data_IF_680800981242
#
_entry.id   IF_680800981242
#
_cell.length_a   1.000
_cell.length_b   1.000
_cell.length_c   1.000
_cell.angle_alpha   90.00
_cell.angle_beta   90.00
_cell.angle_gamma   90.00
#
_symmetry.space_group_name_H-M   'P 1'
#
loop_
_entity.id
_entity.type
_entity.pdbx_description
1 polymer ?
#
# COMPACT_ATOMS: atom_id res chain seq x y z
N UNK A 1 -7.57 -17.09 16.25
CA UNK A 1 -6.64 -16.45 15.75
C UNK A 1 -7.66 -15.11 16.74
N UNK A 2 -6.99 -13.98 17.14
CA UNK A 2 -7.96 -12.68 17.46
C UNK A 2 -7.63 -11.85 16.91
N UNK A 3 -9.05 -10.80 16.47
CA UNK A 3 -8.74 -9.41 16.04
C UNK A 3 -8.05 -8.86 16.70
N UNK A 4 -6.99 -7.70 15.80
CA UNK A 4 -6.19 -6.85 16.21
C UNK A 4 -5.05 -7.27 16.03
N UNK A 5 -4.66 -8.26 15.85
CA UNK A 5 -3.24 -9.21 15.30
C UNK A 5 -2.40 -8.77 14.64
N UNK A 6 -1.69 -8.40 14.45
CA UNK A 6 -0.65 -7.08 13.63
C UNK A 6 -0.20 -8.33 12.34
N UNK A 7 -0.22 -7.88 11.23
CA UNK A 7 0.30 -8.87 10.14
C UNK A 7 1.39 -7.64 9.55
N UNK A 8 2.57 -8.41 9.55
CA UNK A 8 3.73 -7.71 8.56
C UNK A 8 3.60 -7.99 7.01
N UNK A 9 3.84 -6.90 5.77
CA UNK A 9 3.26 -7.46 4.69
C UNK A 9 3.96 -6.61 4.01
N UNK A 10 4.83 -7.11 2.92
CA UNK A 10 5.41 -6.54 1.66
C UNK A 10 4.75 -6.35 0.09
N UNK A 11 4.82 -5.25 -0.20
CA UNK A 11 4.12 -5.09 -1.88
C UNK A 11 4.72 -6.36 -2.56
N UNK A 12 4.06 -7.10 -3.63
CA UNK A 12 4.92 -7.92 -4.30
C UNK A 12 4.62 -7.80 -5.57
N UNK A 13 4.62 -6.94 -5.91
CA UNK A 13 4.56 -5.98 -7.13
C UNK A 13 4.83 -4.31 -7.20
N UNK A 14 5.02 -3.53 -8.03
CA UNK A 14 5.18 -2.43 -7.72
C UNK A 14 4.05 -2.01 -8.12
N UNK A 15 3.55 -0.53 -7.74
CA UNK A 15 2.13 -0.08 -8.41
C UNK A 15 2.50 1.29 -7.85
N UNK A 16 1.77 2.03 -9.00
CA UNK A 16 2.06 3.73 -9.52
C UNK A 16 0.76 4.59 -9.82
N UNK A 17 0.38 5.68 -9.08
CA UNK A 17 -1.00 6.20 -9.45
C UNK A 17 -0.61 6.60 -10.57
N UNK A 18 -0.20 6.36 -11.84
CA UNK A 18 -0.28 6.64 -12.88
C UNK A 18 -0.94 5.63 -13.86
N UNK A 19 -0.75 4.26 -13.65
CA UNK A 19 -2.01 2.95 -14.32
C UNK A 19 -2.24 2.04 -13.32
N UNK A 20 -2.50 2.53 -11.89
CA UNK A 20 -3.65 1.99 -10.82
C UNK A 20 -4.73 2.64 -11.10
N UNK A 21 -5.51 1.29 -10.72
CA UNK A 21 -7.50 1.97 -11.25
C UNK A 21 -7.72 1.21 -10.11
N UNK A 22 -8.59 2.64 -9.42
CA UNK A 22 -9.96 2.38 -8.47
C UNK A 22 -10.34 1.10 -8.41
N UNK A 23 -10.24 0.05 -7.07
CA UNK A 23 -11.14 -1.39 -7.53
C UNK A 23 -10.07 -2.26 -7.74
N UNK A 24 -8.67 -1.71 -8.43
CA UNK A 24 -7.38 -3.33 -9.02
C UNK A 24 -7.15 -3.35 -7.83
N UNK A 25 -7.12 -4.87 -7.85
CA UNK A 25 -6.45 -5.53 -6.73
C UNK A 25 -5.12 -5.55 -7.06
N UNK A 26 -4.23 -5.70 -5.77
CA UNK A 26 -2.76 -6.14 -5.88
C UNK A 26 -2.41 -6.65 -4.72
N UNK A 27 -1.31 -7.84 -4.92
CA UNK A 27 -0.72 -8.66 -3.96
C UNK A 27 0.24 -8.46 -3.18
N UNK A 28 -0.10 -8.72 -2.05
CA UNK A 28 0.98 -8.87 -1.22
C UNK A 28 1.49 -9.95 -0.20
N UNK A 29 2.89 -10.33 0.39
CA UNK A 29 3.05 -11.12 0.72
C UNK A 29 3.77 -11.13 2.28
N UNK A 30 3.17 -11.87 3.08
CA UNK A 30 3.69 -11.92 4.30
C UNK A 30 4.74 -12.27 4.55
N UNK A 31 5.22 -11.11 5.47
CA UNK A 31 7.33 -11.00 5.97
C UNK A 31 7.21 -11.75 7.30
N UNK A 32 6.55 -12.25 8.11
CA UNK A 32 6.90 -12.82 9.37
C UNK A 32 5.61 -14.36 9.98
N UNK A 33 5.95 -14.92 10.02
CA UNK A 33 4.79 -16.23 10.71
C UNK A 33 4.04 -15.16 11.83
N UNK A 34 2.90 -15.37 11.41
CA UNK A 34 1.90 -14.49 12.70
C UNK A 34 1.35 -16.15 13.84
N UNK A 35 1.81 -15.94 14.39
CA UNK A 35 1.35 -17.51 15.16
C UNK A 35 0.33 -16.59 16.43
N UNK A 36 -0.32 -17.44 16.84
CA UNK A 36 -1.76 -17.13 18.10
C UNK A 36 -1.31 -18.34 18.88
N UNK A 37 -1.20 -18.66 20.28
CA UNK A 37 -0.88 -19.50 21.13
C UNK A 37 0.25 -20.35 20.96
N UNK A 38 1.05 -19.93 20.28
CA UNK A 38 2.50 -20.77 19.90
C UNK A 38 1.90 -21.66 18.37
N UNK A 39 0.88 -21.35 17.95
CA UNK A 39 0.87 -22.33 16.81
C UNK A 39 0.62 -20.69 15.55
N UNK A 40 1.52 -21.38 14.43
CA UNK A 40 1.61 -20.32 12.90
C UNK A 40 0.14 -20.70 12.12
N UNK A 41 -0.38 -19.19 12.54
CA UNK A 41 -1.38 -18.69 11.54
C UNK A 41 -1.54 -19.07 10.35
N UNK A 42 -0.87 -17.79 10.08
CA UNK A 42 -0.47 -17.51 8.25
C UNK A 42 0.69 -17.22 8.45
N UNK A 43 1.58 -18.59 7.92
CA UNK A 43 2.57 -18.63 7.46
C UNK A 43 3.72 -17.71 6.65
N UNK A 44 4.43 -17.16 6.70
CA UNK A 44 5.73 -16.16 6.19
C UNK A 44 5.40 -16.86 4.67
N UNK A 45 5.03 -15.85 4.08
CA UNK A 45 5.03 -15.60 2.30
C UNK A 45 3.52 -16.11 1.96
N UNK A 46 2.80 -15.88 2.83
CA UNK A 46 1.24 -16.16 2.55
C UNK A 46 0.76 -15.25 1.47
N UNK A 47 0.21 -14.87 0.56
CA UNK A 47 -0.11 -14.53 -0.26
C UNK A 47 -1.44 -13.48 0.29
N UNK A 48 -1.14 -12.07 0.40
CA UNK A 48 -2.09 -11.31 0.81
C UNK A 48 -3.12 -10.31 -0.61
N UNK A 49 -3.66 -10.28 0.03
CA UNK A 49 -4.80 -9.21 -1.10
C UNK A 49 -5.16 -7.60 -0.35
N UNK A 50 -4.62 -7.04 -1.16
CA UNK A 50 -5.60 -5.76 -0.82
C UNK A 50 -6.25 -4.56 -1.98
N UNK A 51 -6.58 -3.59 -2.21
CA UNK A 51 -7.44 -3.18 -3.07
C UNK A 51 -6.87 -1.66 -2.91
N UNK A 52 -7.12 -1.04 -3.95
CA UNK A 52 -6.79 0.44 -4.63
C UNK A 52 -7.94 1.00 -4.16
N UNK A 53 -8.03 1.65 -3.32
CA UNK A 53 -9.03 2.23 -2.71
C UNK A 53 -9.78 3.64 -3.54
N UNK A 54 -8.44 4.44 -4.18
CA UNK A 54 -8.39 5.70 -5.11
C UNK A 54 -7.05 5.71 -5.57
N UNK A 55 -7.44 6.19 -6.61
CA UNK A 55 -5.99 6.56 -7.57
C UNK A 55 -6.27 7.73 -8.05
N UNK A 56 -5.54 8.63 -7.91
CA UNK A 56 -5.04 10.25 -8.82
C UNK A 56 -4.12 10.49 -9.36
N UNK A 57 -4.22 10.97 -11.28
CA UNK A 57 -3.15 10.76 -11.07
C UNK A 57 -2.53 12.34 -11.58
N UNK A 58 -1.62 12.59 -11.56
CA UNK A 58 -1.19 13.95 -11.26
C UNK A 58 -1.36 15.10 -12.53
N UNK A 59 -2.14 16.26 -12.11
CA UNK A 59 -2.17 17.09 -13.05
C UNK A 59 -1.23 18.00 -13.60
N UNK A 60 -1.10 18.92 -14.81
CA UNK A 60 -0.45 19.99 -15.15
C UNK A 60 -0.53 21.03 -14.46
N UNK A 61 -1.43 20.70 -13.48
CA UNK A 61 -1.97 22.53 -12.70
C UNK A 61 -1.59 22.12 -11.40
N UNK A 62 -0.18 21.32 -10.89
CA UNK A 62 0.54 21.37 -9.53
C UNK A 62 -0.03 20.16 -8.66
N UNK A 63 -1.26 19.57 -9.27
CA UNK A 63 -1.98 18.28 -7.76
C UNK A 63 -0.83 17.21 -8.18
N UNK A 64 -0.71 17.30 -7.35
CA UNK A 64 0.11 15.22 -7.08
C UNK A 64 -0.51 14.31 -7.33
N UNK A 65 0.01 13.45 -7.71
CA UNK A 65 -0.73 11.84 -7.53
C UNK A 65 -0.86 11.55 -6.40
N UNK A 66 -1.91 10.76 -5.94
CA UNK A 66 -2.53 9.98 -5.02
C UNK A 66 -3.03 8.65 -4.67
N UNK A 67 -2.16 7.85 -3.96
CA UNK A 67 -2.41 6.55 -4.17
C UNK A 67 -3.28 6.15 -2.53
N UNK A 68 -4.26 5.64 -2.49
CA UNK A 68 -5.23 5.38 -1.21
C UNK A 68 -5.37 3.49 -1.55
N UNK A 69 -4.77 3.13 -0.47
CA UNK A 69 -4.73 1.10 -0.56
C UNK A 69 -5.16 0.84 0.44
N UNK A 70 -6.26 0.13 0.45
CA UNK A 70 -6.67 -0.79 2.02
C UNK A 70 -6.36 -2.63 1.47
N UNK A 71 -6.02 -2.82 2.75
CA UNK A 71 -6.31 -4.57 2.78
C UNK A 71 -7.38 -5.37 2.77
N UNK A 72 -7.36 -6.19 2.31
CA UNK A 72 -8.68 -7.08 1.98
C UNK A 72 -8.87 -8.17 2.82
N UNK A 73 -7.58 -9.11 2.31
CA UNK A 73 -7.37 -10.44 3.19
C UNK A 73 -6.25 -11.01 2.87
N UNK A 74 -5.73 -12.23 3.99
CA UNK A 74 -4.60 -12.80 3.29
C UNK A 74 -5.07 -14.62 3.47
N UNK A 75 -4.27 -15.02 2.44
CA UNK A 75 -5.18 -16.41 1.84
C UNK A 75 -4.08 -17.68 2.40
N UNK A 76 -4.64 -18.47 3.15
CA UNK A 76 -3.91 -19.44 3.75
C UNK A 76 -4.99 -20.44 3.80
N UNK A 77 -3.98 -22.01 3.35
CA UNK A 77 -5.17 -22.90 3.28
C UNK A 77 -6.44 -23.40 2.35
N UNK A 78 -6.26 -22.26 1.53
CA UNK A 78 -7.73 -21.84 0.93
C UNK A 78 -8.83 -21.08 1.50
N UNK A 79 -8.57 -20.65 2.70
CA UNK A 79 -9.27 -19.72 3.99
C UNK A 79 -8.93 -18.47 3.08
N UNK A 80 -9.60 -17.91 3.26
CA UNK A 80 -9.33 -15.87 3.74
C UNK A 80 -9.68 -15.31 5.17
N UNK A 81 -8.55 -14.80 5.80
CA UNK A 81 -8.51 -14.31 6.72
C UNK A 81 -8.73 -12.70 6.84
N UNK A 82 -9.61 -11.85 6.97
CA UNK A 82 -9.52 -10.94 7.17
C UNK A 82 -9.01 -9.70 7.51
N UNK A 83 -8.15 -8.67 6.38
CA UNK A 83 -7.18 -8.23 7.20
C UNK A 83 -7.36 -6.52 6.89
N UNK A 84 -7.73 -5.86 7.73
CA UNK A 84 -7.80 -4.05 8.07
C UNK A 84 -6.49 -3.54 8.30
N UNK A 85 -6.20 -2.17 7.59
CA UNK A 85 -5.40 -1.54 7.19
C UNK A 85 -5.37 -0.48 5.70
N UNK A 86 -4.81 0.44 6.33
CA UNK A 86 -5.04 1.52 4.84
C UNK A 86 -3.71 1.75 4.63
N UNK A 87 -2.73 2.44 3.52
CA UNK A 87 -1.85 3.05 3.22
C UNK A 87 -2.15 4.07 2.05
N UNK A 88 -2.10 5.46 2.85
CA UNK A 88 -1.99 6.72 1.62
C UNK A 88 -0.45 6.56 1.32
N UNK A 89 -0.26 7.16 0.30
CA UNK A 89 0.83 7.68 -0.82
C UNK A 89 0.86 8.98 -1.34
N UNK A 90 1.13 9.88 -1.55
CA UNK A 90 1.41 11.22 -1.91
C UNK A 90 2.28 11.33 -2.86
N UNK A 91 2.56 12.09 -3.54
CA UNK A 91 3.51 12.33 -4.66
C UNK A 91 4.09 13.62 -3.97
N UNK A 92 5.82 13.60 -3.62
CA UNK A 92 6.38 14.67 -2.72
C UNK A 92 6.05 15.97 -3.52
N UNK A 93 5.71 17.09 -2.89
CA UNK A 93 5.77 18.83 -3.52
C UNK A 93 7.12 18.58 -2.97
N UNK A 94 8.36 18.83 -4.11
CA UNK A 94 9.00 20.26 -3.84
C UNK A 94 8.62 21.05 -3.64
N UNK A 95 7.79 21.37 -2.26
CA UNK A 95 7.92 22.80 -2.00
C UNK A 95 9.33 23.16 -0.79
N UNK A 96 10.18 24.15 -1.91
CA UNK A 96 11.42 24.42 -0.97
C UNK A 96 12.45 24.87 -2.42
N UNK A 97 12.11 25.67 -3.31
CA UNK A 97 13.40 25.82 -3.78
C UNK A 97 12.66 26.62 -4.82
N UNK A 98 11.71 27.45 -4.92
CA UNK A 98 11.74 28.66 -5.85
C UNK A 98 10.90 29.87 -5.14
N UNK A 99 11.48 30.61 -4.20
CA UNK A 99 11.54 31.47 -3.55
C UNK A 99 12.48 32.55 -3.66
N UNK A 100 13.35 32.28 -4.67
CA UNK A 100 14.76 32.81 -4.90
C UNK A 100 14.75 33.48 -6.14
N UNK A 101 14.62 33.34 -6.98
CA UNK A 101 14.90 33.49 -9.06
C UNK A 101 13.41 34.11 -9.51
N UNK A 102 13.62 35.45 -8.81
CA UNK A 102 12.81 36.73 -9.38
C UNK A 102 14.06 37.15 -8.87
N UNK A 103 15.04 37.68 -9.91
CA UNK A 103 15.01 38.41 -11.29
C UNK A 103 16.06 37.98 -12.23
N UNK A 104 15.89 37.73 -13.22
CA UNK A 104 17.40 37.32 -14.69
C UNK A 104 16.73 37.32 -15.32
N UNK A 105 15.72 36.82 -16.26
CA UNK A 105 15.48 35.98 -17.71
C UNK A 105 13.82 35.78 -17.89
N UNK A 106 13.32 36.52 -18.94
CA UNK A 106 12.06 36.74 -18.64
C UNK A 106 11.27 36.22 -19.43
N UNK A 107 9.93 36.02 -18.99
CA UNK A 107 8.87 35.40 -19.64
C UNK A 107 8.30 34.06 -20.07
N UNK A 108 9.07 33.32 -19.25
CA UNK A 108 8.57 31.56 -19.29
C UNK A 108 8.58 31.23 -18.01
N UNK A 109 7.36 31.04 -17.70
CA UNK A 109 7.21 29.75 -16.26
C UNK A 109 7.86 28.55 -16.56
N UNK A 110 8.36 28.34 -15.59
CA UNK A 110 8.59 26.56 -14.71
C UNK A 110 7.35 26.22 -14.60
N UNK A 111 6.64 25.70 -15.34
CA UNK A 111 5.44 24.90 -15.07
C UNK A 111 6.50 23.52 -14.56
N UNK A 112 6.30 23.68 -12.93
CA UNK A 112 6.47 22.63 -12.23
C UNK A 112 5.43 21.06 -12.45
N UNK A 113 5.87 20.75 -13.26
CA UNK A 113 4.94 19.66 -13.05
C UNK A 113 5.08 18.76 -11.81
N UNK A 114 3.34 17.96 -11.30
CA UNK A 114 3.74 17.51 -10.06
C UNK A 114 4.29 15.54 -10.55
N UNK A 115 4.97 14.92 -9.37
CA UNK A 115 5.14 13.62 -9.77
C UNK A 115 4.20 12.63 -9.45
N UNK A 116 4.69 11.57 -10.29
CA UNK A 116 3.42 10.23 -9.46
C UNK A 116 4.44 9.79 -8.91
N UNK A 117 3.14 8.66 -8.09
CA UNK A 117 3.79 8.04 -7.09
C UNK A 117 3.89 6.69 -7.43
N UNK A 118 4.87 6.17 -6.99
CA UNK A 118 5.37 4.77 -7.33
C UNK A 118 5.49 4.31 -5.86
N UNK A 119 5.12 2.82 -5.84
CA UNK A 119 5.36 2.25 -4.56
C UNK A 119 5.94 0.81 -5.06
N UNK A 120 7.55 0.78 -4.92
CA UNK A 120 7.67 -0.73 -5.13
C UNK A 120 7.71 -1.82 -4.28
N UNK A 121 8.22 -2.82 -5.31
CA UNK A 121 8.22 -4.02 -4.94
C UNK A 121 9.01 -4.38 -2.81
N UNK A 122 8.80 -5.25 -2.33
CA UNK A 122 8.94 -4.76 -0.74
C UNK A 122 9.07 -3.67 0.01
N UNK A 123 8.07 -3.34 -0.50
CA UNK A 123 7.18 -1.63 0.38
C UNK A 123 6.95 -2.47 1.66
N UNK A 124 7.47 -2.58 2.73
CA UNK A 124 6.69 -2.63 3.76
C UNK A 124 5.36 -2.00 4.19
N UNK A 125 3.70 -2.74 4.45
CA UNK A 125 3.06 -2.46 4.86
C UNK A 125 2.22 -2.96 6.23
N UNK A 126 2.12 -2.49 7.42
CA UNK A 126 1.34 -3.27 8.63
C UNK A 126 -0.04 -3.60 8.41
N UNK A 127 -0.86 -4.67 8.31
CA UNK A 127 -1.98 -4.85 8.89
C UNK A 127 -2.62 -5.58 10.17
N UNK A 128 -4.00 -6.02 10.17
CA UNK A 128 -4.13 -6.31 11.16
C UNK A 128 -5.36 -7.42 11.05
N UNK A 129 -5.64 -7.88 11.74
CA UNK A 129 -7.03 -9.33 11.87
C UNK A 129 -8.18 -8.66 11.64
N UNK A 130 -9.04 -8.20 11.41
CA UNK A 130 -10.52 -7.46 11.51
C UNK A 130 -11.68 -8.33 12.14
N UNK A 131 -11.26 -9.45 12.12
CA UNK A 131 -12.29 -10.48 13.26
C UNK A 131 -11.41 -11.62 13.30
N UNK A 132 -12.11 -11.68 14.83
CA UNK A 132 -11.48 -13.46 15.34
C UNK A 132 -12.45 -14.74 14.39
N UNK A 133 -10.72 -14.92 13.84
CA UNK A 133 -11.10 -15.86 12.59
C UNK A 133 -10.76 -17.40 13.53
N UNK A 134 -11.64 -18.62 13.19
CA UNK A 134 -10.98 -20.23 13.55
C UNK A 134 -10.60 -20.34 12.42
N UNK A 135 -8.69 -20.75 12.17
CA UNK A 135 -8.71 -21.55 11.42
C UNK A 135 -8.20 -23.17 11.60
N UNK A 136 -8.73 -23.93 10.67
CA UNK A 136 -8.49 -24.90 10.74
C UNK A 136 -6.59 -25.08 10.10
N UNK A 137 -6.19 -25.54 11.60
CA UNK A 137 -4.85 -25.60 11.60
C UNK A 137 -4.67 -27.11 11.50
N UNK A 138 -4.13 -27.26 9.97
CA UNK A 138 -3.78 -28.73 10.05
C UNK A 138 -2.21 -28.97 10.22
N UNK A 139 -2.88 -29.42 11.73
CA UNK A 139 -2.15 -29.94 12.45
C UNK A 139 -1.84 -31.90 12.27
N UNK A 140 -0.58 -31.93 11.68
CA UNK A 140 -0.01 -33.67 12.09
C UNK A 140 1.41 -33.38 13.02
#
# INVERSE_FOLDING_TARGET
>A
MPEGTTVYLEFRDSLSSKTAIEGQRFNLRVEDDVSVNGNVVIPRGSTAVGTVAAAQKRRMLGRQGELNLVLSYALVNDQRIPLRGSKTQEGKRKVGAAAALTVAFGGLGLLKRGKDVEIPAGTPITGYVDVSTVIKTSGS
#
